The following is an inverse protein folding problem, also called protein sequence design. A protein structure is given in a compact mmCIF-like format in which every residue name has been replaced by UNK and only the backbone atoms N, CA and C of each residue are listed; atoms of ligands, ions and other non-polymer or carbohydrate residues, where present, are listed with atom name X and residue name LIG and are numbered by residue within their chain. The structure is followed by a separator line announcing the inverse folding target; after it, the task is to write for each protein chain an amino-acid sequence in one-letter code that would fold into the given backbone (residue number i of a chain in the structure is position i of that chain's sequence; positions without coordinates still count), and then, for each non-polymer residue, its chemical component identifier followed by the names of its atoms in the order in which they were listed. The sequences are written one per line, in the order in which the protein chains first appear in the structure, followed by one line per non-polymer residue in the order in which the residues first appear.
data_IF_341558995006
#
_entry.id   IF_341558995006
#
_cell.length_a   1.000
_cell.length_b   1.000
_cell.length_c   1.000
_cell.angle_alpha   90.00
_cell.angle_beta   90.00
_cell.angle_gamma   90.00
#
_symmetry.space_group_name_H-M   'P 1'
#
loop_
_entity.id
_entity.type
_entity.pdbx_description
1 polymer ?
#
# COMPACT_ATOMS: atom_id res chain seq x y z
N UNK A 1 -1.86 -28.77 -21.63
CA UNK A 1 -0.60 -28.39 -21.00
C UNK A 1 0.00 -27.12 -21.79
N UNK A 2 -0.54 -26.73 -23.20
CA UNK A 2 -0.18 -25.45 -23.46
C UNK A 2 -1.15 -24.39 -23.51
N UNK A 3 -2.42 -24.32 -22.70
CA UNK A 3 -3.47 -23.22 -22.31
C UNK A 3 -3.12 -22.84 -21.04
N UNK A 4 -2.83 -23.73 -20.01
CA UNK A 4 -2.38 -23.15 -19.32
C UNK A 4 -1.21 -22.62 -18.99
N UNK A 5 -0.04 -22.95 -19.56
CA UNK A 5 1.43 -21.88 -20.00
C UNK A 5 0.89 -20.24 -20.44
N UNK A 6 0.24 -20.01 -21.50
CA UNK A 6 -0.02 -19.17 -22.35
C UNK A 6 -0.97 -18.35 -21.35
N UNK A 7 -1.99 -18.61 -20.41
CA UNK A 7 -2.78 -18.34 -19.23
C UNK A 7 -1.62 -17.63 -18.14
N UNK A 8 -0.93 -18.48 -18.12
CA UNK A 8 0.06 -17.81 -16.57
C UNK A 8 0.88 -16.93 -17.28
N UNK A 9 1.55 -16.77 -18.74
CA UNK A 9 2.00 -16.02 -19.72
C UNK A 9 1.48 -14.43 -19.48
N UNK A 10 0.10 -14.37 -20.00
CA UNK A 10 -1.01 -13.44 -20.25
C UNK A 10 -0.81 -12.83 -18.58
N UNK A 11 -0.99 -13.67 -17.47
CA UNK A 11 -1.32 -13.04 -16.26
C UNK A 11 0.13 -12.34 -15.48
N UNK A 12 1.42 -12.62 -15.90
CA UNK A 12 2.50 -11.90 -15.65
C UNK A 12 2.87 -10.76 -16.98
N UNK A 13 2.63 -10.71 -18.27
CA UNK A 13 2.21 -9.81 -19.14
C UNK A 13 1.53 -8.67 -18.20
N UNK A 14 0.05 -9.11 -18.17
CA UNK A 14 -0.85 -8.38 -17.13
C UNK A 14 -0.44 -7.47 -15.88
N UNK A 15 0.20 -8.01 -15.15
CA UNK A 15 0.77 -7.67 -14.17
C UNK A 15 2.03 -6.89 -14.11
N UNK A 16 2.95 -7.49 -15.10
CA UNK A 16 3.92 -6.47 -15.49
C UNK A 16 3.69 -5.02 -15.89
N UNK A 17 2.76 -5.10 -17.05
CA UNK A 17 2.28 -4.15 -17.68
C UNK A 17 0.75 -2.94 -17.16
N UNK A 18 0.24 -3.46 -16.27
CA UNK A 18 -0.72 -2.58 -15.70
C UNK A 18 -0.86 -2.60 -14.33
N UNK A 19 -0.21 -3.45 -13.25
CA UNK A 19 -0.09 -3.37 -11.70
C UNK A 19 0.91 -2.72 -11.22
N UNK A 20 0.48 -1.61 -10.57
CA UNK A 20 1.86 -0.81 -9.70
C UNK A 20 1.25 -0.81 -8.34
N UNK A 21 2.39 -0.33 -7.63
CA UNK A 21 2.33 -0.31 -6.24
C UNK A 21 1.33 0.86 -5.89
N UNK A 22 0.51 1.65 -7.01
CA UNK A 22 -0.03 2.79 -6.86
C UNK A 22 -1.16 2.76 -7.12
N UNK A 23 -2.32 1.04 -7.09
CA UNK A 23 -3.59 0.97 -7.81
C UNK A 23 -4.62 1.64 -6.83
N UNK A 24 -3.99 1.60 -5.93
CA UNK A 24 -5.32 2.24 -5.40
C UNK A 24 -5.11 3.49 -4.63
N UNK A 25 -4.44 4.57 -5.34
CA UNK A 25 -4.14 6.08 -5.81
C UNK A 25 -5.61 6.42 -5.99
N UNK A 26 -6.25 8.09 -5.62
CA UNK A 26 -6.99 8.73 -6.13
C UNK A 26 -6.23 9.72 -6.68
N UNK A 27 -7.70 10.06 -7.75
CA UNK A 27 -7.11 11.03 -8.99
C UNK A 27 -6.59 11.79 -8.57
N UNK A 28 -7.09 12.75 -7.62
CA UNK A 28 -6.01 13.81 -7.09
C UNK A 28 -4.80 13.73 -6.72
N UNK A 29 -4.50 12.74 -6.11
CA UNK A 29 -3.08 12.44 -5.83
C UNK A 29 -2.39 11.89 -7.27
N UNK A 30 -3.14 10.94 -7.67
CA UNK A 30 -2.26 10.37 -9.03
C UNK A 30 -2.06 11.50 -10.11
N UNK A 31 -3.05 12.51 -10.38
CA UNK A 31 -3.08 13.99 -11.06
C UNK A 31 -1.66 14.97 -10.26
N UNK A 32 -1.46 15.06 -8.97
CA UNK A 32 -0.36 15.62 -8.15
C UNK A 32 0.65 14.73 -8.71
N UNK A 33 0.67 13.62 -8.55
CA UNK A 33 2.05 12.82 -8.52
C UNK A 33 2.42 12.96 -9.70
N UNK A 34 1.77 13.22 -11.27
CA UNK A 34 2.25 13.15 -12.45
C UNK A 34 2.99 14.86 -12.90
N UNK A 35 2.39 15.83 -11.51
CA UNK A 35 2.42 16.79 -12.34
C UNK A 35 3.74 17.78 -11.60
N UNK A 36 4.39 16.66 -10.47
CA UNK A 36 5.63 17.02 -9.56
C UNK A 36 6.55 16.79 -10.72
N UNK A 37 7.83 18.12 -10.54
CA UNK A 37 8.78 17.94 -11.59
C UNK A 37 9.80 16.97 -11.20
N UNK A 38 10.26 16.04 -12.39
CA UNK A 38 11.10 14.63 -12.54
C UNK A 38 10.16 13.71 -12.92
N UNK A 39 8.45 13.78 -12.75
CA UNK A 39 8.07 12.63 -12.76
C UNK A 39 7.46 12.59 -14.08
N UNK A 40 8.47 12.69 -15.36
CA UNK A 40 7.77 12.27 -16.34
C UNK A 40 7.58 10.75 -16.95
N UNK A 41 6.76 10.63 -17.59
CA UNK A 41 6.14 9.15 -18.15
C UNK A 41 6.75 9.08 -19.47
N UNK A 42 7.47 8.24 -18.90
CA UNK A 42 8.06 7.72 -20.58
C UNK A 42 6.88 6.83 -21.39
N UNK A 43 7.47 7.40 -22.90
CA UNK A 43 6.33 6.63 -23.88
C UNK A 43 6.03 5.55 -23.78
N UNK A 44 7.00 4.31 -23.25
CA UNK A 44 6.23 2.91 -23.44
C UNK A 44 5.31 2.93 -21.96
N UNK A 45 5.48 3.70 -20.90
CA UNK A 45 4.46 3.50 -19.94
C UNK A 45 3.33 4.24 -19.98
N UNK A 46 3.09 4.82 -20.97
CA UNK A 46 1.62 5.64 -21.23
C UNK A 46 0.71 5.04 -21.65
N UNK A 47 0.43 3.51 -21.93
CA UNK A 47 -0.87 2.74 -22.02
C UNK A 47 -1.39 2.78 -20.32
N UNK A 48 0.28 1.57 -19.55
CA UNK A 48 -0.16 1.44 -18.29
C UNK A 48 -0.73 3.44 -17.24
N UNK A 49 -0.10 4.38 -17.74
CA UNK A 49 -0.34 5.59 -17.17
C UNK A 49 -2.24 6.18 -17.17
N UNK A 50 -2.24 5.67 -18.45
CA UNK A 50 -4.13 5.68 -19.28
C UNK A 50 -4.40 4.98 -18.27
N UNK A 51 -4.52 3.65 -17.98
CA UNK A 51 -4.87 2.55 -17.22
C UNK A 51 -5.33 3.00 -15.92
N UNK A 52 -4.04 3.60 -14.95
CA UNK A 52 -4.13 4.31 -13.94
C UNK A 52 -5.36 5.33 -13.95
N UNK A 53 -5.08 6.28 -14.48
CA UNK A 53 -5.99 7.40 -14.94
C UNK A 53 -7.35 6.95 -14.40
N UNK A 54 -7.78 5.95 -15.45
CA UNK A 54 -9.37 5.67 -15.39
C UNK A 54 -9.30 4.89 -13.97
N UNK A 55 -8.73 4.26 -13.34
CA UNK A 55 -8.35 3.42 -11.68
C UNK A 55 -8.58 4.32 -10.95
N UNK A 56 -7.99 5.59 -11.11
CA UNK A 56 -7.93 6.77 -9.82
C UNK A 56 -9.11 7.28 -10.10
N UNK A 57 -9.58 7.50 -11.36
CA UNK A 57 -11.13 7.80 -10.95
C UNK A 57 -12.19 6.94 -10.27
N UNK A 58 -12.08 5.63 -10.68
CA UNK A 58 -13.20 4.57 -9.82
C UNK A 58 -12.61 4.80 -8.74
N UNK A 59 -11.60 4.64 -7.70
CA UNK A 59 -11.20 4.49 -6.73
C UNK A 59 -11.43 6.19 -6.22
N UNK A 60 -11.70 7.25 -6.45
CA UNK A 60 -11.66 8.26 -5.90
C UNK A 60 -13.46 8.40 -5.58
N UNK A 61 -14.44 7.67 -6.39
CA UNK A 61 -15.88 7.39 -6.59
C UNK A 61 -15.69 6.24 -5.32
N UNK A 62 -15.44 5.48 -5.19
CA UNK A 62 -15.24 4.46 -4.12
C UNK A 62 -14.60 4.63 -3.02
N UNK A 63 -13.99 5.11 -3.17
CA UNK A 63 -13.26 6.01 -1.55
C UNK A 63 -14.48 7.19 -0.61
N UNK A 64 -15.43 8.06 -1.60
CA UNK A 64 -16.49 8.28 -0.97
C UNK A 64 -17.59 7.68 -0.57
N UNK A 65 -17.62 6.58 -1.48
CA UNK A 65 -18.69 5.81 -0.80
C UNK A 65 -18.30 5.24 0.35
N UNK A 66 -16.90 4.43 0.22
CA UNK A 66 -16.15 3.66 1.99
C UNK A 66 -16.51 4.76 2.60
N UNK A 67 -15.93 6.11 2.77
CA UNK A 67 -15.78 6.91 3.58
C UNK A 67 -16.98 7.58 3.97
N UNK A 68 -18.30 7.21 3.45
CA UNK A 68 -19.62 7.55 3.75
C UNK A 68 -20.27 6.28 4.71
N UNK A 69 -20.23 5.39 3.73
CA UNK A 69 -20.44 3.59 4.99
C UNK A 69 -20.09 3.50 6.56
N UNK A 70 -18.06 4.04 6.36
CA UNK A 70 -17.57 3.61 7.36
C UNK A 70 -16.46 4.79 8.09
N UNK A 71 -16.83 5.91 7.26
CA UNK A 71 -16.06 6.76 8.16
C UNK A 71 -16.11 6.94 9.62
N UNK A 72 -17.52 6.41 10.31
CA UNK A 72 -17.96 6.46 11.97
C UNK A 72 -17.43 5.77 12.73
N UNK A 73 -17.21 4.41 11.64
CA UNK A 73 -17.22 3.60 12.44
C UNK A 73 -15.13 2.85 12.36
N UNK A 74 -14.92 3.65 11.78
CA UNK A 74 -13.29 3.47 11.22
C UNK A 74 -12.75 4.84 12.59
N UNK A 75 -13.81 6.15 12.54
CA UNK A 75 -12.90 7.13 13.70
C UNK A 75 -13.32 6.89 14.96
N UNK A 76 -14.08 5.72 15.38
CA UNK A 76 -14.40 4.96 16.65
C UNK A 76 -13.98 4.05 16.99
N UNK A 77 -12.57 3.48 15.94
CA UNK A 77 -12.00 2.36 16.30
C UNK A 77 -11.27 2.88 17.00
N UNK A 78 -10.93 2.16 18.20
CA UNK A 78 -9.54 2.21 19.46
C UNK A 78 -8.49 1.04 18.36
N UNK A 79 -7.68 1.74 18.75
CA UNK A 79 -6.42 0.98 17.98
C UNK A 79 -5.42 0.33 19.44
N UNK A 80 -5.20 -0.75 20.06
CA UNK A 80 -4.28 -1.05 20.80
C UNK A 80 -3.08 -0.88 20.13
N UNK A 81 -2.04 -0.73 20.92
CA UNK A 81 -0.25 -0.46 20.56
C UNK A 81 -0.22 -1.97 19.36
N UNK A 82 0.52 -1.09 18.69
CA UNK A 82 0.91 -2.58 17.52
C UNK A 82 2.30 -2.95 17.79
N UNK A 83 2.48 -4.29 17.35
CA UNK A 83 4.04 -4.76 17.15
C UNK A 83 4.29 -4.41 15.65
N UNK A 84 5.68 -3.46 15.93
CA UNK A 84 6.08 -2.84 15.05
C UNK A 84 7.15 -3.71 14.47
N UNK A 85 7.78 -4.35 13.21
CA UNK A 85 9.04 -4.85 13.06
C UNK A 85 9.64 -4.30 12.05
N UNK A 86 10.64 -3.86 12.84
CA UNK A 86 11.69 -2.77 12.67
C UNK A 86 13.30 -3.55 11.56
N UNK A 87 13.71 -3.07 11.16
CA UNK A 87 15.15 -3.35 10.05
C UNK A 87 14.76 -3.22 9.07
N UNK A 88 16.24 -3.47 8.07
CA UNK A 88 16.75 -3.17 6.91
C UNK A 88 16.08 -3.74 6.05
N UNK A 89 15.88 -2.94 4.94
CA UNK A 89 15.56 -4.37 3.82
C UNK A 89 16.71 -5.67 3.69
N UNK A 90 16.09 -6.64 3.41
CA UNK A 90 17.25 -8.03 3.06
C UNK A 90 17.25 -8.53 4.62
N UNK A 91 16.87 -7.40 5.63
CA UNK A 91 17.30 -8.73 6.94
C UNK A 91 16.37 -9.89 7.39
N UNK A 92 15.39 -10.39 7.01
CA UNK A 92 14.36 -11.45 6.80
C UNK A 92 13.48 -11.16 7.93
N UNK A 93 13.24 -9.17 8.19
CA UNK A 93 11.47 -9.15 8.41
C UNK A 93 10.36 -9.32 7.96
N UNK A 94 10.84 -9.84 6.30
CA UNK A 94 9.53 -10.44 5.88
C UNK A 94 9.50 -12.06 5.97
N UNK A 95 10.23 -12.70 6.48
CA UNK A 95 10.27 -14.14 7.35
C UNK A 95 9.71 -13.57 8.59
N UNK A 96 9.91 -12.95 9.56
CA UNK A 96 9.52 -12.75 10.53
C UNK A 96 7.61 -12.22 10.62
N UNK A 97 7.60 -11.45 9.92
CA UNK A 97 6.42 -10.48 9.68
C UNK A 97 5.31 -11.70 9.13
N UNK A 98 5.36 -12.59 8.27
CA UNK A 98 5.09 -14.05 7.90
C UNK A 98 4.51 -15.02 8.87
N UNK A 99 5.53 -15.32 9.73
CA UNK A 99 5.39 -15.99 10.96
C UNK A 99 4.44 -15.82 11.71
N UNK A 100 4.93 -14.09 12.71
CA UNK A 100 3.64 -13.58 13.46
C UNK A 100 2.08 -13.42 12.86
N UNK A 101 1.85 -13.39 11.70
CA UNK A 101 0.66 -13.81 11.22
C UNK A 101 -0.15 -15.04 11.36
N UNK A 102 0.95 -15.81 10.85
CA UNK A 102 0.08 -16.89 11.32
C UNK A 102 -0.63 -17.46 12.77
N UNK A 103 -0.36 -16.46 13.42
CA UNK A 103 -0.95 -16.46 15.20
C UNK A 103 -2.20 -15.71 14.82
N UNK A 104 -3.49 -16.61 15.65
CA UNK A 104 -4.74 -16.11 15.65
C UNK A 104 -4.82 -14.87 16.16
N UNK A 105 -3.87 -15.11 17.40
CA UNK A 105 -3.83 -13.46 17.97
C UNK A 105 -3.66 -12.20 17.29
N UNK A 106 -2.90 -12.15 16.17
CA UNK A 106 -2.47 -11.11 15.52
C UNK A 106 -3.42 -10.62 14.06
N UNK A 107 -2.95 -10.06 13.33
CA UNK A 107 -3.13 -10.14 12.46
C UNK A 107 -2.23 -8.76 11.38
N UNK A 108 -1.72 -8.85 10.24
CA UNK A 108 -1.07 -8.37 9.41
C UNK A 108 -2.01 -7.60 8.45
N UNK A 109 -1.52 -6.64 7.86
CA UNK A 109 -2.02 -6.07 6.81
C UNK A 109 -1.64 -6.92 5.44
N UNK A 110 -3.34 -6.81 4.65
CA UNK A 110 -2.68 -7.99 3.54
C UNK A 110 -2.39 -6.97 2.35
N UNK A 111 -1.68 -7.68 1.26
CA UNK A 111 -1.71 -7.20 0.28
C UNK A 111 -2.59 -6.38 -0.88
N UNK A 112 -3.76 -6.74 -0.52
CA UNK A 112 -4.88 -6.15 -0.96
C UNK A 112 -5.50 -4.50 -0.27
N UNK A 113 -5.03 -5.03 1.16
CA UNK A 113 -5.57 -3.66 1.99
C UNK A 113 -4.41 -2.67 1.74
N UNK A 114 -2.75 -3.16 1.42
CA UNK A 114 -2.23 -1.79 0.96
C UNK A 114 -2.13 -1.46 -0.31
N UNK A 115 -2.25 -2.39 -1.07
CA UNK A 115 -2.62 -1.83 -2.30
C UNK A 115 -4.14 -0.79 -2.85
N UNK A 116 -5.31 -0.88 -1.70
CA UNK A 116 -6.59 -0.69 -1.77
C UNK A 116 -7.07 0.66 -0.54
N UNK A 117 -5.97 0.89 0.10
CA UNK A 117 -6.44 1.40 1.44
C UNK A 117 -7.52 2.50 1.29
N UNK A 118 -7.98 3.05 0.20
CA UNK A 118 -9.35 3.74 0.17
C UNK A 118 -11.05 2.91 -0.10
N UNK A 119 -10.58 1.71 -0.41
CA UNK A 119 -11.43 1.06 -0.64
C UNK A 119 -11.58 -0.57 -0.18
N UNK A 120 -10.97 -1.33 0.43
CA UNK A 120 -10.96 -1.91 0.60
C UNK A 120 -11.89 -2.51 1.71
N UNK A 121 -12.53 -1.76 2.38
CA UNK A 121 -13.66 -1.73 3.35
C UNK A 121 -14.69 -2.33 2.67
N UNK A 122 -14.87 -1.45 1.36
CA UNK A 122 -16.48 -1.32 0.65
C UNK A 122 -16.54 -2.97 -0.25
N UNK A 123 -15.30 -2.83 -1.15
CA UNK A 123 -15.22 -3.35 -2.33
C UNK A 123 -13.89 -4.68 -2.68
N UNK A 124 -13.94 -5.04 -1.00
CA UNK A 124 -12.97 -6.38 -0.92
C UNK A 124 -13.58 -7.50 -1.60
N UNK A 125 -14.48 -7.65 -1.76
CA UNK A 125 -15.36 -9.06 -2.89
C UNK A 125 -14.45 -8.64 -4.33
N UNK A 126 -14.86 -7.70 -4.50
CA UNK A 126 -15.08 -7.34 -6.01
C UNK A 126 -13.44 -6.78 -6.10
N UNK A 127 -12.58 -6.18 -5.67
CA UNK A 127 -10.80 -6.23 -5.77
C UNK A 127 -10.26 -7.87 -5.36
N UNK A 128 -11.13 -8.77 -4.95
CA UNK A 128 -10.54 -9.92 -4.85
C UNK A 128 -10.91 -11.07 -5.99
N UNK A 129 -11.88 -10.57 -7.04
CA UNK A 129 -11.78 -10.82 -8.59
C UNK A 129 -10.72 -10.58 -9.38
N UNK A 130 -10.28 -9.42 -8.81
CA UNK A 130 -9.00 -8.77 -9.64
C UNK A 130 -7.89 -9.84 -9.45
N UNK A 131 -7.79 -10.06 -8.21
CA UNK A 131 -6.38 -11.06 -7.78
C UNK A 131 -6.78 -12.50 -8.56
N UNK A 132 -7.59 -12.97 -9.26
CA UNK A 132 -7.76 -14.10 -10.28
C UNK A 132 -6.85 -14.05 -11.45
N UNK A 133 -6.44 -12.91 -11.33
CA UNK A 133 -5.23 -12.25 -12.68
C UNK A 133 -4.29 -12.10 -12.25
N UNK A 134 -3.64 -12.15 -11.06
CA UNK A 134 -2.12 -11.68 -10.46
C UNK A 134 -1.24 -12.87 -10.50
N UNK A 135 0.23 -13.01 -11.29
CA UNK A 135 0.64 -13.82 -10.71
C UNK A 135 0.47 -14.79 -9.51
N UNK A 136 0.94 -16.03 -9.22
CA UNK A 136 0.68 -17.03 -8.23
C UNK A 136 2.48 -17.07 -7.33
N UNK A 137 3.36 -16.29 -7.77
CA UNK A 137 4.15 -16.24 -7.24
C UNK A 137 4.81 -14.97 -7.21
N UNK A 138 5.67 -14.16 -6.84
CA UNK A 138 6.80 -12.58 -6.76
C UNK A 138 6.93 -13.10 -8.14
N UNK A 139 7.19 -11.59 -8.56
CA UNK A 139 8.23 -11.84 -9.68
C UNK A 139 9.85 -11.72 -9.62
N UNK A 140 9.88 -11.36 -8.17
CA UNK A 140 11.30 -11.39 -7.94
C UNK A 140 11.70 -12.69 -7.25
N UNK A 141 10.83 -13.37 -6.48
CA UNK A 141 11.28 -14.70 -5.72
C UNK A 141 10.25 -15.60 -5.73
N UNK A 142 10.49 -16.51 -5.77
CA UNK A 142 9.17 -17.72 -5.83
C UNK A 142 8.57 -18.02 -4.64
N UNK A 143 8.33 -16.41 -3.50
CA UNK A 143 7.23 -16.83 -2.62
C UNK A 143 5.79 -16.50 -3.11
N UNK A 144 4.75 -17.26 -2.38
CA UNK A 144 3.58 -17.06 -2.92
C UNK A 144 3.02 -15.79 -2.79
N UNK A 145 2.51 -14.93 -3.77
CA UNK A 145 2.09 -13.86 -4.13
C UNK A 145 0.42 -14.03 -4.32
N UNK A 146 -0.34 -12.96 -3.40
CA UNK A 146 -1.63 -13.27 -3.19
C UNK A 146 -2.28 -11.89 -2.25
N UNK A 147 -3.69 -11.57 -2.92
CA UNK A 147 -4.50 -10.59 -2.10
C UNK A 147 -4.31 -10.97 -0.44
N UNK A 148 -4.08 -11.87 0.05
CA UNK A 148 -4.14 -12.39 1.35
C UNK A 148 -2.93 -12.48 2.10
N UNK A 149 -1.37 -11.96 1.05
CA UNK A 149 -0.25 -12.38 1.77
C UNK A 149 -0.09 -10.85 3.08
N UNK A 150 0.46 -11.04 3.61
CA UNK A 150 1.08 -9.80 4.64
C UNK A 150 1.85 -8.79 3.92
N UNK A 151 1.60 -7.60 3.86
CA UNK A 151 2.23 -6.93 3.47
C UNK A 151 2.51 -5.53 4.04
N UNK A 152 3.67 -4.92 3.59
CA UNK A 152 4.39 -3.67 3.75
C UNK A 152 3.16 -2.72 4.22
N UNK A 153 2.89 -2.01 5.35
CA UNK A 153 2.03 -0.98 5.38
C UNK A 153 2.71 0.66 4.89
N UNK A 154 4.07 0.45 4.45
CA UNK A 154 4.13 1.53 3.75
C UNK A 154 3.71 1.95 2.22
N UNK A 155 3.38 0.67 1.57
CA UNK A 155 2.31 0.54 0.50
C UNK A 155 0.71 1.56 0.87
N UNK A 156 0.04 0.78 1.72
CA UNK A 156 -0.99 1.67 1.79
C UNK A 156 -0.83 3.62 1.89
N UNK A 157 0.58 4.03 3.06
CA UNK A 157 1.15 5.14 3.35
C UNK A 157 1.18 5.61 1.95
N UNK A 158 2.17 5.22 0.90
CA UNK A 158 2.13 5.51 -0.40
C UNK A 158 1.63 5.89 -1.18
N UNK A 159 -0.07 5.16 -1.16
CA UNK A 159 -1.19 5.05 -2.10
C UNK A 159 -1.92 6.59 -1.14
N UNK A 160 -2.10 6.52 0.37
CA UNK A 160 -2.52 8.03 0.83
C UNK A 160 -2.38 8.99 0.81
N UNK A 161 -0.92 8.80 0.26
CA UNK A 161 -0.39 9.74 1.24
C UNK A 161 0.38 11.21 0.18
N UNK A 162 1.17 9.96 -0.95
CA UNK A 162 2.37 10.49 -1.63
C UNK A 162 4.05 11.01 -0.68
N UNK A 163 3.82 10.82 0.62
CA UNK A 163 4.98 11.13 1.40
C UNK A 163 5.52 9.57 1.70
N UNK A 164 5.95 9.14 0.58
CA UNK A 164 6.46 7.35 0.77
C UNK A 164 7.75 7.40 0.14
N UNK A 165 9.26 7.15 0.42
CA UNK A 165 10.19 7.11 -0.42
C UNK A 165 10.10 5.61 -1.28
N UNK A 166 9.00 5.13 -1.42
CA UNK A 166 8.54 4.08 -2.20
C UNK A 166 8.52 4.49 -3.39
N UNK A 167 7.75 5.89 -3.71
CA UNK A 167 7.75 6.36 -5.28
C UNK A 167 8.86 6.75 -6.25
N UNK A 168 10.20 6.81 -5.41
CA UNK A 168 11.21 6.16 -6.05
C UNK A 168 11.13 5.10 -7.14
N UNK A 169 10.76 4.12 -6.74
CA UNK A 169 10.59 2.75 -7.76
C UNK A 169 9.91 3.41 -8.91
N UNK A 170 8.62 4.31 -8.98
CA UNK A 170 7.74 4.65 -9.82
C UNK A 170 8.43 5.52 -10.75
N UNK A 171 9.40 6.81 -10.28
CA UNK A 171 9.97 7.65 -10.73
C UNK A 171 11.43 7.66 -10.24
N UNK A 172 12.53 7.06 -10.94
CA UNK A 172 13.43 7.23 -10.14
C UNK A 172 14.34 8.04 -10.41
N UNK A 173 14.03 9.07 -11.29
CA UNK A 173 14.58 10.58 -11.60
C UNK A 173 14.19 11.75 -10.86
N UNK A 174 13.20 11.20 -9.82
CA UNK A 174 12.71 12.43 -8.69
C UNK A 174 13.07 11.54 -7.57
N UNK A 175 14.07 10.96 -7.16
CA UNK A 175 15.07 10.23 -6.03
C UNK A 175 14.89 10.91 -4.81
N UNK A 176 15.06 12.17 -5.07
CA UNK A 176 15.51 13.54 -4.18
C UNK A 176 14.12 14.44 -3.74
N UNK A 177 13.58 13.97 -4.61
CA UNK A 177 12.21 14.17 -3.61
C UNK A 177 11.28 13.98 -3.09
N UNK A 178 11.51 12.13 -3.13
CA UNK A 178 10.90 10.80 -2.27
C UNK A 178 11.82 10.55 -0.97
N UNK A 179 13.19 10.69 -0.94
CA UNK A 179 13.72 10.35 0.10
C UNK A 179 13.57 10.78 1.01
N UNK A 180 13.63 11.87 1.05
CA UNK A 180 13.23 12.97 2.51
C UNK A 180 12.28 12.43 3.09
N UNK A 181 11.12 11.78 2.37
CA UNK A 181 10.27 11.00 3.11
C UNK A 181 9.93 9.74 4.14
N UNK A 182 11.73 9.24 3.55
CA UNK A 182 12.32 8.36 4.46
C UNK A 182 11.78 8.81 6.20
N UNK A 183 12.67 9.55 6.49
CA UNK A 183 12.68 10.05 7.99
C UNK A 183 11.46 10.73 8.32
N UNK A 184 11.11 11.27 7.54
CA UNK A 184 10.40 12.50 7.45
C UNK A 184 10.48 13.54 8.94
N UNK A 185 11.61 14.08 8.74
CA UNK A 185 12.82 15.25 9.24
C UNK A 185 12.21 16.15 9.33
N UNK A 186 12.22 16.46 7.05
CA UNK A 186 12.22 17.61 6.97
C UNK A 186 10.79 18.19 6.07
N UNK A 187 9.77 17.32 6.73
CA UNK A 187 8.59 17.30 6.42
C UNK A 187 7.76 18.51 6.92
N UNK A 188 6.84 19.38 6.47
CA UNK A 188 6.27 20.35 6.64
C UNK A 188 5.48 19.93 7.79
N UNK A 189 4.81 20.81 8.45
CA UNK A 189 3.83 20.85 9.27
C UNK A 189 2.25 19.79 9.08
N UNK A 190 2.05 20.17 7.54
CA UNK A 190 0.96 19.83 6.82
C UNK A 190 1.08 17.94 6.23
N UNK A 191 2.77 18.10 5.77
CA UNK A 191 2.83 17.07 5.52
C UNK A 191 3.24 15.89 6.42
N UNK A 192 3.61 16.00 7.74
CA UNK A 192 3.57 15.45 9.30
C UNK A 192 2.17 14.70 9.54
N UNK A 193 1.07 15.71 9.35
CA UNK A 193 -0.38 15.52 9.97
C UNK A 193 -0.82 14.71 8.95
N UNK A 194 -0.43 14.84 7.64
CA UNK A 194 -1.29 14.04 6.39
C UNK A 194 -0.63 13.01 6.84
N UNK A 195 0.64 12.53 6.98
CA UNK A 195 1.41 10.94 7.07
C UNK A 195 0.53 10.21 8.26
N UNK A 196 0.80 11.21 9.84
CA UNK A 196 0.31 10.43 11.04
C UNK A 196 -1.35 9.89 11.11
N UNK A 197 -1.93 10.66 10.39
CA UNK A 197 -3.39 10.87 9.98
C UNK A 197 -3.67 9.48 9.12
N UNK A 198 -2.66 9.47 7.74
CA UNK A 198 -3.16 8.26 7.16
C UNK A 198 -2.93 7.01 7.98
N UNK A 199 -1.59 7.01 8.87
CA UNK A 199 -1.59 5.74 8.91
C UNK A 199 -2.44 5.75 10.13
N UNK A 200 -3.09 6.57 10.77
CA UNK A 200 -4.09 6.18 11.86
C UNK A 200 -5.63 5.84 11.50
N UNK A 201 -5.54 6.04 10.33
CA UNK A 201 -6.73 5.80 9.62
C UNK A 201 -6.72 4.41 9.26
N UNK A 202 -5.66 4.31 8.15
CA UNK A 202 -5.14 3.31 7.70
C UNK A 202 -5.00 1.85 9.32
N UNK A 203 -4.41 1.77 9.73
CA UNK A 203 -4.61 0.85 10.97
C UNK A 203 -6.13 0.90 11.87
N UNK A 204 -6.65 1.46 11.70
CA UNK A 204 -8.32 2.03 12.19
C UNK A 204 -8.99 0.89 11.51
N UNK A 205 -8.99 0.91 9.92
CA UNK A 205 -9.68 0.13 9.22
C UNK A 205 -9.28 -1.35 9.02
N UNK A 206 -7.79 -1.46 9.05
CA UNK A 206 -7.10 -2.75 9.52
C UNK A 206 -7.59 -3.41 10.47
N UNK A 207 -7.80 -2.42 12.04
CA UNK A 207 -8.55 -2.96 13.33
C UNK A 207 -9.95 -3.29 13.35
N UNK A 208 -10.96 -2.29 12.47
CA UNK A 208 -12.42 -2.61 12.27
C UNK A 208 -13.00 -4.09 11.50
N UNK A 209 -11.46 -4.37 11.01
CA UNK A 209 -12.02 -5.65 10.21
C UNK A 209 -11.62 -7.05 10.73
N UNK A 210 -10.55 -6.88 11.72
CA UNK A 210 -9.72 -8.27 12.27
C UNK A 210 -10.44 -8.42 13.79
N UNK A 211 -10.06 -7.21 14.51
CA UNK A 211 -10.04 -6.73 15.91
C UNK A 211 -9.02 -8.19 16.85
N UNK A 212 -8.24 -7.61 16.08
CA UNK A 212 -6.58 -8.73 16.65
C UNK A 212 -5.64 -7.83 16.73
N UNK A 213 -4.60 -8.50 17.23
CA UNK A 213 -3.57 -7.71 17.77
C UNK A 213 -2.50 -7.34 16.38
N UNK A 214 -2.57 -5.74 16.39
CA UNK A 214 -1.78 -5.59 15.27
C UNK A 214 -0.45 -5.88 14.34
N UNK A 215 0.28 -6.88 13.97
CA UNK A 215 1.86 -6.57 13.57
C UNK A 215 1.98 -5.82 12.10
N UNK A 216 2.68 -4.66 12.12
CA UNK A 216 2.90 -3.77 10.91
C UNK A 216 4.41 -3.93 10.96
N UNK A 217 4.68 -4.05 9.25
CA UNK A 217 6.51 -4.27 9.26
C UNK A 217 6.41 -3.05 7.91
N UNK A 218 7.26 -2.04 7.93
CA UNK A 218 8.22 -1.39 7.20
C UNK A 218 9.40 -1.08 7.14
N UNK A 219 10.51 -0.85 6.16
CA UNK A 219 11.77 -0.86 6.72
C UNK A 219 12.17 0.52 7.01
N UNK A 220 11.01 1.76 6.67
CA UNK A 220 10.52 2.90 6.47
C UNK A 220 10.31 3.03 7.75
N UNK A 221 10.16 2.15 8.75
CA UNK A 221 9.61 2.56 10.18
C UNK A 221 10.43 2.53 11.16
N UNK A 222 11.90 1.67 10.50
CA UNK A 222 14.12 2.00 11.71
C UNK A 222 13.71 3.99 11.11
N UNK A 223 13.42 4.18 11.04
CA UNK A 223 13.80 6.31 10.41
C UNK A 223 12.96 6.69 11.32
N UNK A 224 11.59 6.26 11.74
CA UNK A 224 10.63 6.81 12.15
C UNK A 224 9.86 6.35 13.93
N UNK A 225 10.85 5.55 14.13
CA UNK A 225 10.59 5.48 15.55
C UNK A 225 10.19 6.65 16.53
N UNK A 226 10.70 7.51 16.26
CA UNK A 226 10.07 8.48 17.16
C UNK A 226 8.83 8.45 17.36
N UNK A 227 7.89 8.80 15.68
CA UNK A 227 7.05 9.37 15.38
C UNK A 227 6.20 8.13 15.88
N UNK A 228 6.38 6.67 15.65
CA UNK A 228 5.70 5.91 15.67
C UNK A 228 5.28 5.65 17.43
N UNK A 229 6.39 6.17 18.54
CA UNK A 229 6.63 6.06 20.00
C UNK A 229 5.31 7.17 20.46
N UNK A 230 5.34 8.48 19.86
CA UNK A 230 4.30 9.46 19.52
C UNK A 230 2.94 9.05 19.38
N UNK A 231 2.53 8.28 18.40
CA UNK A 231 1.53 7.48 17.60
C UNK A 231 0.93 6.26 18.72
N UNK A 232 1.67 5.61 19.07
CA UNK A 232 1.61 4.50 19.98
C UNK A 232 2.84 4.34 21.43
N UNK A 233 2.38 4.68 21.82
CA UNK A 233 2.89 4.65 23.65
C UNK A 233 3.18 3.33 24.48
#
# INVERSE_FOLDING_TARGET
MGDQQLFEKARHFLANHLVTMVHGIRFGDWRQLQWQPGNAIARCYRPRARFMTAMSLFNSVAAKIEQKRYGGAVAATQVAPPIFILGHWRSGTTLLHNLLACDPQFTAPTLLQTLYPHTFLTFERQLRLLGCFAPKTRLIDNMRFGFDQPQEDEFALCNATLLSPYLTWLFPHSHDNFDRFLALRDVTPQEYARWTEALMEFVRKVTLRTNRGLVLKSPAHTARIRILLELFP
#
